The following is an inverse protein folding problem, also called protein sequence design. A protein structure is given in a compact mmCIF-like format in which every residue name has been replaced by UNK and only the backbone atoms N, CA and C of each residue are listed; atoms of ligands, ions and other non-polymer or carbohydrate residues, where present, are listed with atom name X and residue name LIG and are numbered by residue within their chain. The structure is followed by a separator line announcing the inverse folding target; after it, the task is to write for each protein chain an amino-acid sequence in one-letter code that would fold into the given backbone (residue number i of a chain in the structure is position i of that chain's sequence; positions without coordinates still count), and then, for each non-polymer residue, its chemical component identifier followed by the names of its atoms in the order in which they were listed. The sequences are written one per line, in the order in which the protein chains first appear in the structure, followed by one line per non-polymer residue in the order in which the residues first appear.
data_IF_370922750174
#
_entry.id   IF_370922750174
#
_cell.length_a   1.000
_cell.length_b   1.000
_cell.length_c   1.000
_cell.angle_alpha   90.00
_cell.angle_beta   90.00
_cell.angle_gamma   90.00
#
_symmetry.space_group_name_H-M   'P 1'
#
loop_
_entity.id
_entity.type
_entity.pdbx_description
1 polymer ?
#
# COMPACT_ATOMS: atom_id res chain seq x y z
N UNK A 1 78.69 -11.73 1.51
CA UNK A 1 77.85 -12.18 2.81
C UNK A 1 76.71 -11.74 1.92
N UNK A 2 75.69 -12.53 0.92
CA UNK A 2 74.76 -11.76 0.34
C UNK A 2 73.03 -12.00 0.97
N UNK A 3 73.08 -10.91 1.47
CA UNK A 3 71.45 -10.45 2.29
C UNK A 3 70.29 -11.14 0.89
N UNK A 4 69.72 -12.13 1.79
CA UNK A 4 68.59 -12.43 1.20
C UNK A 4 67.35 -11.44 1.84
N UNK A 5 66.89 -10.69 0.86
CA UNK A 5 65.39 -10.18 0.96
C UNK A 5 64.16 -11.25 1.41
N UNK A 6 63.41 -11.56 2.67
CA UNK A 6 62.45 -12.11 2.43
C UNK A 6 61.52 -11.34 2.58
N UNK A 7 60.69 -11.45 1.08
CA UNK A 7 59.09 -10.82 0.72
C UNK A 7 58.50 -11.73 1.35
N UNK A 8 57.55 -11.18 2.45
CA UNK A 8 56.38 -11.58 3.46
C UNK A 8 55.47 -11.34 2.45
N UNK A 9 54.66 -11.91 1.37
CA UNK A 9 53.52 -12.51 0.89
C UNK A 9 52.41 -12.70 1.92
N UNK A 10 51.89 -11.41 2.11
CA UNK A 10 50.40 -11.75 2.88
C UNK A 10 49.47 -12.41 1.91
N UNK A 11 49.10 -13.46 2.14
CA UNK A 11 48.25 -14.51 1.33
C UNK A 11 46.50 -13.82 2.06
N UNK A 12 45.74 -12.82 1.52
CA UNK A 12 45.14 -13.02 2.07
C UNK A 12 44.06 -14.05 1.64
N UNK A 13 43.52 -14.88 2.56
CA UNK A 13 42.31 -16.17 2.85
C UNK A 13 41.07 -15.31 2.48
N UNK A 14 40.89 -14.60 0.97
CA UNK A 14 39.22 -14.27 1.03
C UNK A 14 38.58 -16.26 1.39
N UNK A 15 38.19 -16.10 2.55
CA UNK A 15 37.13 -17.16 3.25
C UNK A 15 35.94 -16.93 2.17
N UNK A 16 35.29 -18.03 1.62
CA UNK A 16 33.99 -18.03 1.01
C UNK A 16 32.98 -17.78 1.95
N UNK A 17 32.21 -16.96 1.97
CA UNK A 17 31.23 -16.75 2.90
C UNK A 17 30.15 -17.57 2.21
N UNK A 18 30.57 -19.04 2.82
CA UNK A 18 29.50 -20.19 2.78
C UNK A 18 28.35 -19.97 3.81
N UNK A 19 27.10 -18.85 3.32
CA UNK A 19 25.97 -19.10 3.85
C UNK A 19 25.62 -20.21 3.55
N UNK A 20 25.07 -21.29 4.17
CA UNK A 20 24.41 -22.23 4.04
C UNK A 20 22.55 -22.02 4.03
N UNK A 21 22.61 -22.05 2.40
CA UNK A 21 21.14 -21.85 1.96
C UNK A 21 20.45 -23.13 3.20
N UNK A 22 19.97 -22.80 3.95
CA UNK A 22 19.00 -23.30 5.04
C UNK A 22 17.52 -23.45 4.56
N UNK A 23 17.06 -24.58 3.84
CA UNK A 23 16.15 -24.50 3.64
C UNK A 23 14.92 -24.41 4.86
N UNK A 24 14.43 -23.49 4.86
CA UNK A 24 12.65 -23.69 5.54
C UNK A 24 11.80 -24.27 4.80
N UNK A 25 11.69 -25.63 4.92
CA UNK A 25 10.02 -25.96 4.28
C UNK A 25 9.26 -25.41 4.91
N UNK A 26 8.11 -25.41 4.13
CA UNK A 26 6.84 -24.70 4.80
C UNK A 26 5.69 -25.32 4.02
N UNK A 27 4.90 -25.71 4.73
CA UNK A 27 3.93 -26.34 4.26
C UNK A 27 2.15 -25.42 4.46
N UNK A 28 1.54 -25.22 3.82
CA UNK A 28 0.26 -24.65 3.52
C UNK A 28 -0.79 -25.13 4.81
N UNK A 29 -0.87 -24.49 5.62
CA UNK A 29 -1.62 -25.15 6.37
C UNK A 29 -3.44 -24.92 6.40
N UNK A 30 -3.84 -23.62 6.14
CA UNK A 30 -4.69 -23.41 5.60
C UNK A 30 -5.17 -22.14 4.91
N UNK A 31 -6.32 -21.35 3.86
CA UNK A 31 -6.49 -20.36 3.43
C UNK A 31 -7.66 -19.73 3.48
N UNK A 32 -7.54 -18.39 2.80
CA UNK A 32 -8.95 -17.81 2.89
C UNK A 32 -8.99 -17.05 1.68
N UNK A 33 -10.37 -16.63 1.28
CA UNK A 33 -9.76 -15.66 -0.24
C UNK A 33 -11.21 -14.99 -0.16
N UNK A 34 -10.65 -14.01 -0.82
CA UNK A 34 -11.15 -12.70 -0.88
C UNK A 34 -11.59 -12.58 -2.33
N UNK A 35 -12.82 -12.84 -2.48
CA UNK A 35 -13.22 -12.84 -3.87
C UNK A 35 -12.47 -11.53 -4.55
N UNK A 36 -12.31 -11.46 -6.14
CA UNK A 36 -11.59 -10.63 -6.82
C UNK A 36 -12.55 -9.21 -7.45
N UNK A 37 -13.82 -9.90 -7.11
CA UNK A 37 -14.86 -8.16 -7.43
C UNK A 37 -15.48 -7.89 -6.13
N UNK A 38 -14.54 -7.85 -5.24
CA UNK A 38 -15.30 -6.75 -4.00
C UNK A 38 -14.67 -5.37 -4.51
N UNK A 39 -15.69 -4.73 -4.43
CA UNK A 39 -15.61 -3.04 -4.71
C UNK A 39 -16.56 -2.65 -3.66
N UNK A 40 -16.13 -1.68 -3.18
CA UNK A 40 -17.39 -1.50 -2.03
C UNK A 40 -17.28 0.44 -2.47
N UNK A 41 -18.60 0.71 -2.18
CA UNK A 41 -18.87 2.87 -2.25
C UNK A 41 -17.83 3.12 -1.61
N UNK A 42 -17.65 4.13 -1.80
CA UNK A 42 -16.62 5.55 -1.29
C UNK A 42 -17.92 6.51 -0.15
N UNK A 43 -17.36 6.95 1.22
CA UNK A 43 -18.46 7.61 1.85
C UNK A 43 -19.45 8.16 0.93
N UNK A 44 -20.69 8.84 1.42
CA UNK A 44 -21.64 9.78 0.70
C UNK A 44 -21.30 11.23 0.39
N UNK A 45 -20.47 11.65 1.87
CA UNK A 45 -19.66 12.78 1.63
C UNK A 45 -18.45 13.00 1.17
N UNK A 46 -18.07 11.85 0.32
CA UNK A 46 -16.65 11.90 -0.47
C UNK A 46 -17.31 12.40 -1.88
N UNK A 47 -16.46 13.24 -2.48
CA UNK A 47 -16.56 14.19 -3.92
C UNK A 47 -16.54 13.00 -5.12
N UNK A 48 -17.50 13.26 -6.05
CA UNK A 48 -18.28 12.57 -7.29
C UNK A 48 -17.17 11.94 -7.81
N UNK A 49 -15.66 12.91 -7.51
CA UNK A 49 -14.62 12.18 -7.81
C UNK A 49 -14.02 10.29 -8.08
N UNK A 50 -14.33 10.34 -6.98
CA UNK A 50 -13.50 9.12 -6.00
C UNK A 50 -14.92 8.06 -5.55
N UNK A 51 -16.23 8.66 -5.75
CA UNK A 51 -17.20 7.70 -5.99
C UNK A 51 -17.08 6.18 -7.31
N UNK A 52 -16.23 6.75 -8.43
CA UNK A 52 -15.73 5.54 -8.92
C UNK A 52 -14.53 5.83 -9.16
N UNK A 53 -13.76 4.51 -9.71
CA UNK A 53 -12.05 4.11 -9.32
C UNK A 53 -12.07 4.23 -10.84
N UNK A 54 -10.34 3.89 -11.21
CA UNK A 54 -9.76 3.31 -12.45
C UNK A 54 -9.76 4.29 -13.76
N UNK A 55 -10.56 5.20 -13.55
CA UNK A 55 -10.67 6.37 -14.93
C UNK A 55 -9.37 6.34 -15.66
N UNK A 56 -8.27 6.22 -15.35
CA UNK A 56 -6.90 6.56 -15.32
C UNK A 56 -6.15 5.51 -15.39
N UNK A 57 -6.40 4.39 -15.33
CA UNK A 57 -5.29 3.61 -15.44
C UNK A 57 -4.37 3.04 -16.22
N UNK A 58 -4.65 3.70 -17.50
CA UNK A 58 -3.47 3.96 -18.61
C UNK A 58 -2.52 4.85 -18.77
N UNK A 59 -0.90 5.19 -18.70
CA UNK A 59 -0.80 6.47 -18.27
C UNK A 59 -0.66 7.17 -19.97
N UNK A 60 -1.00 8.75 -19.68
CA UNK A 60 -1.08 9.16 -21.14
C UNK A 60 -2.16 9.05 -22.38
N UNK A 61 -3.22 8.03 -21.73
CA UNK A 61 -4.38 8.33 -22.01
C UNK A 61 -5.66 8.73 -21.28
N UNK A 62 -6.52 9.33 -22.49
CA UNK A 62 -7.55 10.15 -22.04
C UNK A 62 -8.53 9.29 -20.50
N UNK A 63 -9.51 9.74 -19.87
CA UNK A 63 -10.05 9.33 -19.25
C UNK A 63 -11.20 8.35 -19.72
N UNK A 64 -11.16 7.20 -19.19
CA UNK A 64 -12.36 6.68 -19.57
C UNK A 64 -13.61 6.60 -18.90
N UNK A 65 -14.27 6.75 -19.09
CA UNK A 65 -16.15 7.48 -18.24
C UNK A 65 -16.69 6.71 -17.85
N UNK A 66 -17.20 5.58 -19.02
CA UNK A 66 -18.01 4.59 -19.09
C UNK A 66 -17.94 2.92 -17.86
N UNK A 67 -18.61 3.04 -16.96
CA UNK A 67 -18.32 2.35 -16.09
C UNK A 67 -18.21 0.23 -16.71
N UNK A 68 -17.03 0.10 -16.21
CA UNK A 68 -16.66 -1.71 -17.10
C UNK A 68 -17.33 -1.83 -18.17
N UNK A 69 -16.32 -0.55 -19.30
CA UNK A 69 -15.90 -0.62 -20.58
C UNK A 69 -14.44 -1.50 -21.37
N UNK A 70 -13.81 -0.92 -19.64
CA UNK A 70 -12.24 -1.74 -20.60
C UNK A 70 -11.92 -3.02 -19.84
N UNK A 71 -12.29 -3.97 -20.83
CA UNK A 71 -11.62 -5.17 -20.32
C UNK A 71 -10.19 -5.31 -19.27
N UNK A 72 -10.29 -5.82 -17.90
CA UNK A 72 -8.59 -6.18 -17.55
C UNK A 72 -8.02 -7.09 -17.99
N UNK A 73 -7.07 -6.92 -18.14
CA UNK A 73 -5.52 -8.03 -18.61
C UNK A 73 -4.74 -8.76 -17.96
N UNK A 74 -4.67 -9.80 -17.76
CA UNK A 74 -3.13 -10.21 -17.51
C UNK A 74 -2.59 -11.25 -18.07
N UNK A 75 -0.95 -11.12 -18.90
CA UNK A 75 -0.69 -11.91 -19.80
C UNK A 75 -1.55 -12.42 -20.90
N UNK A 76 -1.91 -11.11 -21.77
CA UNK A 76 -2.78 -11.16 -22.54
C UNK A 76 -4.43 -12.05 -22.45
N UNK A 77 -4.81 -12.39 -21.49
CA UNK A 77 -5.64 -13.13 -20.86
C UNK A 77 -6.53 -12.38 -20.46
N UNK A 78 -8.17 -12.07 -21.01
CA UNK A 78 -9.40 -11.36 -19.78
C UNK A 78 -9.12 -11.51 -18.35
N UNK A 79 -9.10 -10.92 -16.80
CA UNK A 79 -9.56 -11.58 -15.92
C UNK A 79 -10.91 -11.79 -15.24
N UNK A 80 -11.95 -11.46 -16.06
CA UNK A 80 -13.20 -11.68 -15.55
C UNK A 80 -13.85 -10.39 -15.24
N UNK A 81 -13.07 -8.73 -15.28
CA UNK A 81 -12.89 -7.92 -14.38
C UNK A 81 -13.25 -6.60 -15.39
N UNK A 82 -13.70 -5.72 -15.60
CA UNK A 82 -13.62 -4.48 -16.56
C UNK A 82 -13.80 -3.00 -15.87
N UNK A 83 -12.98 -2.12 -16.42
CA UNK A 83 -12.96 -0.85 -15.15
C UNK A 83 -13.40 0.20 -16.31
N UNK A 84 -13.76 0.99 -15.91
CA UNK A 84 -13.43 1.72 -14.34
C UNK A 84 -14.74 0.89 -13.47
N UNK A 85 -14.55 0.88 -12.21
CA UNK A 85 -15.50 0.88 -11.19
C UNK A 85 -16.19 1.29 -10.30
N UNK A 86 -18.06 0.81 -10.35
CA UNK A 86 -18.47 1.45 -9.57
C UNK A 86 -18.26 1.80 -7.98
N UNK A 87 -17.12 2.54 -7.71
CA UNK A 87 -16.65 2.25 -6.39
C UNK A 87 -14.94 1.98 -6.13
N UNK A 88 -14.51 1.56 -5.51
CA UNK A 88 -13.13 1.51 -4.64
C UNK A 88 -13.08 -0.13 -4.50
N UNK A 89 -11.84 -0.61 -4.78
CA UNK A 89 -11.73 -1.84 -5.12
C UNK A 89 -11.23 -2.21 -3.55
N UNK A 90 -11.59 -3.03 -2.85
CA UNK A 90 -10.89 -3.37 -1.77
C UNK A 90 -9.64 -3.78 -1.72
N UNK A 91 -9.00 -4.71 -2.82
CA UNK A 91 -7.75 -5.22 -2.95
C UNK A 91 -6.76 -4.45 -3.50
N UNK A 92 -5.51 -5.17 -3.53
CA UNK A 92 -4.16 -4.44 -3.44
C UNK A 92 -3.53 -4.30 -2.17
N UNK A 93 -3.31 -4.84 -1.25
CA UNK A 93 -2.92 -4.98 0.23
C UNK A 93 -1.04 -4.76 0.56
N UNK A 94 -0.80 -3.41 0.50
CA UNK A 94 0.40 -2.90 0.87
C UNK A 94 1.09 -3.77 1.90
N UNK A 95 -0.11 -3.53 3.20
CA UNK A 95 0.60 -3.62 4.79
C UNK A 95 -0.45 -4.72 5.27
N UNK A 96 0.15 -6.12 6.37
CA UNK A 96 -0.81 -6.26 7.13
C UNK A 96 -0.42 -6.39 8.58
N UNK A 97 -0.90 -5.83 9.60
CA UNK A 97 -0.70 -6.61 11.01
C UNK A 97 -1.51 -7.30 11.95
N UNK A 98 -1.10 -8.02 12.18
CA UNK A 98 -2.04 -9.30 13.09
C UNK A 98 -2.30 -8.53 14.61
N UNK A 99 -3.26 -8.80 15.24
CA UNK A 99 -3.97 -8.44 16.29
C UNK A 99 -3.96 -9.35 17.70
N UNK A 100 -3.82 -9.21 18.88
CA UNK A 100 -3.85 -10.24 19.86
C UNK A 100 -5.67 -11.19 19.91
N UNK A 101 -6.56 -10.82 19.34
CA UNK A 101 -7.44 -11.20 19.09
C UNK A 101 -7.99 -12.15 18.13
N UNK A 102 -6.46 -12.26 17.35
CA UNK A 102 -6.82 -13.08 15.69
C UNK A 102 -7.40 -12.15 14.85
N UNK A 103 -7.53 -11.11 14.71
CA UNK A 103 -7.55 -9.98 13.77
C UNK A 103 -6.85 -9.34 13.10
N UNK A 104 -7.15 -8.93 11.79
CA UNK A 104 -5.78 -8.21 11.33
C UNK A 104 -6.10 -6.22 10.65
N UNK A 105 -5.35 -5.45 11.08
CA UNK A 105 -5.62 -4.66 10.00
C UNK A 105 -4.78 -5.06 8.55
N UNK A 106 -5.23 -4.66 7.72
CA UNK A 106 -4.75 -4.35 6.29
C UNK A 106 -4.58 -2.58 5.76
N UNK A 107 -3.63 -2.55 4.80
CA UNK A 107 -3.68 -1.25 4.14
C UNK A 107 -3.55 -1.41 3.06
N UNK A 108 -4.57 -0.44 2.12
CA UNK A 108 -4.18 -0.66 0.19
C UNK A 108 -3.06 0.30 0.43
N UNK A 109 -2.39 -0.30 -0.85
CA UNK A 109 -1.69 -0.09 -1.58
C UNK A 109 -2.14 1.69 -2.15
N UNK A 110 -1.34 2.40 -2.96
CA UNK A 110 -1.54 3.69 -3.84
C UNK A 110 -2.75 3.03 -4.78
N UNK A 111 -2.86 2.11 -5.61
CA UNK A 111 -4.25 1.08 -5.80
C UNK A 111 -3.57 0.71 -7.11
N UNK A 112 -2.79 1.30 -7.92
CA UNK A 112 -2.87 1.48 -9.54
C UNK A 112 -1.70 1.50 -10.23
N UNK A 113 -0.90 1.17 -9.45
CA UNK A 113 0.73 0.96 -9.27
C UNK A 113 1.79 2.27 -9.70
N UNK A 114 1.32 3.29 -9.67
CA UNK A 114 2.01 4.57 -9.78
C UNK A 114 1.30 5.82 -9.56
N UNK A 115 1.77 6.78 -8.67
CA UNK A 115 1.01 7.94 -8.60
C UNK A 115 0.18 8.89 -9.78
N UNK A 116 0.58 8.23 -11.10
CA UNK A 116 -0.09 9.04 -12.30
C UNK A 116 -1.19 8.58 -12.55
N UNK A 117 -1.55 7.57 -11.97
CA UNK A 117 -2.62 6.73 -12.48
C UNK A 117 -3.73 6.09 -11.30
N UNK A 118 -2.77 6.82 -10.28
CA UNK A 118 -4.08 6.01 -8.92
C UNK A 118 -4.61 7.27 -8.09
N UNK A 119 -4.69 8.74 -8.84
CA UNK A 119 -5.68 9.94 -8.78
C UNK A 119 -7.21 9.55 -7.68
N UNK A 120 -7.73 8.36 -8.42
CA UNK A 120 -9.04 8.03 -8.13
C UNK A 120 -8.71 6.92 -7.14
N UNK A 121 -8.61 6.39 -6.90
CA UNK A 121 -7.57 5.11 -5.72
C UNK A 121 -8.13 6.04 -4.36
N UNK A 122 -8.65 5.90 -3.81
CA UNK A 122 -9.47 6.25 -2.32
C UNK A 122 -8.20 4.88 -1.66
N UNK A 123 -7.34 5.88 -0.42
CA UNK A 123 -6.65 5.34 -0.09
C UNK A 123 -7.58 4.36 1.43
N UNK A 124 -7.10 3.35 2.03
CA UNK A 124 -7.65 2.39 2.89
C UNK A 124 -7.69 1.79 3.64
N UNK A 125 -7.93 1.59 5.09
CA UNK A 125 -7.39 0.54 5.98
C UNK A 125 -8.41 -0.38 6.35
N UNK A 126 -8.48 -1.47 6.24
CA UNK A 126 -9.61 -2.52 6.47
C UNK A 126 -9.22 -3.23 7.98
N UNK A 127 -10.37 -3.56 8.49
CA UNK A 127 -10.42 -4.57 10.14
C UNK A 127 -10.79 -5.62 9.00
N UNK A 128 -9.93 -6.75 9.27
CA UNK A 128 -10.13 -7.96 8.26
C UNK A 128 -10.13 -9.28 9.19
N UNK A 129 -10.99 -10.46 9.66
CA UNK A 129 -10.74 -11.52 9.90
C UNK A 129 -10.93 -12.82 9.17
N UNK A 130 -10.03 -13.85 9.41
CA UNK A 130 -10.14 -14.82 8.41
C UNK A 130 -11.61 -16.21 9.30
N UNK A 131 -11.75 -16.80 8.45
CA UNK A 131 -12.65 -17.88 8.85
C UNK A 131 -11.87 -19.28 7.87
N UNK A 132 -10.85 -19.57 8.53
CA UNK A 132 -9.97 -20.77 8.05
C UNK A 132 -10.69 -21.93 7.85
N UNK A 133 -11.88 -22.35 8.53
CA UNK A 133 -12.69 -23.49 8.42
C UNK A 133 -13.51 -23.62 7.21
N UNK A 134 -14.62 -21.98 6.78
CA UNK A 134 -15.40 -21.93 5.26
C UNK A 134 -14.23 -21.19 4.60
N UNK A 135 -12.42 -20.71 4.54
CA UNK A 135 -12.04 -20.46 3.34
C UNK A 135 -12.26 -19.10 3.23
N UNK A 136 -12.58 -18.25 3.92
CA UNK A 136 -13.08 -16.58 3.83
C UNK A 136 -12.50 -15.87 4.69
N UNK A 137 -13.13 -14.49 3.78
CA UNK A 137 -12.38 -13.10 4.47
C UNK A 137 -13.33 -12.46 5.11
N UNK A 138 -13.75 -12.34 6.51
CA UNK A 138 -14.70 -11.28 6.86
C UNK A 138 -13.95 -9.97 6.88
N UNK A 139 -14.83 -9.22 6.16
CA UNK A 139 -14.30 -7.72 6.15
C UNK A 139 -14.83 -6.95 7.18
N UNK A 140 -14.81 -6.56 8.45
CA UNK A 140 -15.53 -6.23 9.64
C UNK A 140 -15.55 -4.45 9.72
N UNK A 141 -14.32 -3.84 9.26
CA UNK A 141 -14.63 -2.26 8.44
C UNK A 141 -13.77 -1.89 7.83
N UNK A 142 -14.07 -0.91 6.90
CA UNK A 142 -13.52 -0.03 6.32
C UNK A 142 -13.10 1.29 6.66
N UNK A 143 -12.14 2.17 7.02
CA UNK A 143 -11.59 3.19 7.23
C UNK A 143 -11.22 3.84 5.80
N UNK A 144 -11.73 4.73 5.15
CA UNK A 144 -10.80 5.84 3.98
C UNK A 144 -10.28 6.73 4.75
N UNK A 145 -9.09 7.19 4.47
CA UNK A 145 -7.60 8.33 4.69
C UNK A 145 -8.38 9.33 4.01
N UNK A 146 -7.68 10.29 4.73
CA UNK A 146 -8.59 11.70 5.08
C UNK A 146 -7.71 12.64 5.30
N UNK A 147 -7.63 14.00 4.99
CA UNK A 147 -7.22 14.87 5.59
C UNK A 147 -7.72 16.08 5.50
N UNK A 148 -8.65 16.23 6.40
CA UNK A 148 -9.45 17.53 6.72
C UNK A 148 -8.92 18.80 7.27
N UNK A 149 -8.11 18.29 8.11
CA UNK A 149 -7.68 19.52 8.83
C UNK A 149 -6.14 19.98 8.17
N UNK A 150 -5.98 19.41 6.71
CA UNK A 150 -5.08 20.49 5.95
C UNK A 150 -3.19 20.11 6.12
N UNK A 151 -3.17 18.88 6.68
CA UNK A 151 -1.97 18.47 8.00
C UNK A 151 -0.63 18.44 6.66
N UNK A 152 -1.26 17.95 5.45
CA UNK A 152 -0.31 17.39 4.46
C UNK A 152 0.43 18.92 4.16
N UNK A 153 1.68 19.15 3.43
CA UNK A 153 2.63 20.00 3.48
C UNK A 153 2.62 20.55 1.99
N UNK A 154 1.96 19.82 1.55
CA UNK A 154 1.51 19.79 -0.12
C UNK A 154 0.04 20.06 -0.38
N UNK A 155 -0.17 20.18 -1.79
CA UNK A 155 -1.36 19.99 -2.24
C UNK A 155 -1.80 18.54 -2.77
N UNK A 156 -2.84 18.38 -2.13
CA UNK A 156 -3.53 16.61 -2.04
C UNK A 156 -4.43 17.01 -3.61
N UNK A 157 -4.68 15.58 -4.07
CA UNK A 157 -5.70 15.54 -5.48
C UNK A 157 -7.20 16.18 -4.82
N UNK A 158 -7.62 15.93 -4.25
CA UNK A 158 -9.03 16.94 -3.53
C UNK A 158 -9.05 17.74 -2.57
N UNK A 159 -7.71 18.66 -2.74
CA UNK A 159 -7.34 19.96 -2.38
C UNK A 159 -8.58 20.95 -2.00
N UNK A 160 -9.57 21.05 -2.90
CA UNK A 160 -10.57 21.74 -3.24
C UNK A 160 -11.95 21.33 -2.70
N UNK A 161 -12.03 19.72 -1.83
CA UNK A 161 -13.28 19.35 -0.91
C UNK A 161 -13.32 19.69 0.36
N UNK A 162 -14.07 19.65 0.91
CA UNK A 162 -14.44 19.89 2.15
C UNK A 162 -13.40 18.64 3.47
N UNK A 163 -13.79 17.25 2.87
CA UNK A 163 -13.91 16.19 3.11
C UNK A 163 -12.28 15.66 2.93
N UNK A 164 -11.51 16.03 2.28
CA UNK A 164 -9.98 16.42 1.62
C UNK A 164 -9.70 14.58 1.69
N UNK A 165 -10.59 13.43 1.29
CA UNK A 165 -10.03 12.41 1.60
C UNK A 165 -8.72 11.94 0.60
N UNK A 166 -7.87 11.33 0.82
CA UNK A 166 -6.63 10.75 0.58
C UNK A 166 -6.65 9.86 -0.68
N UNK A 167 -5.78 10.00 -1.80
CA UNK A 167 -5.45 8.77 -2.85
C UNK A 167 -4.33 8.11 -3.28
N UNK A 168 -4.00 7.57 -4.22
CA UNK A 168 -3.16 7.19 -3.86
C UNK A 168 -1.65 8.09 -4.90
N UNK A 169 -2.35 8.96 -5.81
CA UNK A 169 -1.42 10.00 -5.73
C UNK A 169 -1.07 11.27 -4.85
N UNK A 170 -1.85 10.77 -3.85
CA UNK A 170 -1.13 11.73 -2.71
C UNK A 170 0.11 11.36 -1.86
N UNK A 171 -0.44 10.06 -1.81
CA UNK A 171 0.62 8.96 -0.55
C UNK A 171 0.54 7.19 -1.19
N UNK A 172 1.85 6.87 -0.92
CA UNK A 172 2.13 5.44 -1.62
C UNK A 172 2.82 4.99 -0.71
N UNK A 173 1.42 4.11 0.25
CA UNK A 173 1.46 3.72 1.88
C UNK A 173 1.95 2.19 1.42
N UNK A 174 2.75 1.57 2.40
CA UNK A 174 3.41 0.42 1.98
C UNK A 174 3.19 -0.27 3.46
N UNK A 175 3.32 0.41 4.65
CA UNK A 175 2.89 -0.18 6.23
C UNK A 175 2.28 -0.09 7.35
N UNK A 176 1.45 -0.36 7.98
CA UNK A 176 0.81 -0.11 8.83
C UNK A 176 1.10 -0.90 10.53
N UNK A 177 0.84 0.25 11.62
CA UNK A 177 1.11 -0.11 12.63
C UNK A 177 -0.02 0.74 13.44
N UNK A 178 -0.94 0.05 13.78
CA UNK A 178 -1.98 0.24 14.37
C UNK A 178 -1.37 0.54 16.16
N UNK A 179 -2.02 1.23 16.73
CA UNK A 179 -1.72 2.00 18.12
C UNK A 179 -3.11 2.09 18.62
N UNK A 180 -2.96 2.57 19.86
CA UNK A 180 -4.48 2.68 20.84
C UNK A 180 -5.23 4.19 20.35
N UNK A 181 -4.38 5.25 19.50
CA UNK A 181 -5.09 6.04 19.42
C UNK A 181 -5.41 6.56 17.69
N UNK A 182 -4.85 5.20 16.77
CA UNK A 182 -5.15 4.92 15.35
C UNK A 182 -4.06 4.47 14.84
N UNK A 183 -3.37 4.82 13.98
CA UNK A 183 -2.34 4.23 12.97
C UNK A 183 -1.23 5.07 12.42
N UNK A 184 -0.11 4.52 12.57
CA UNK A 184 1.20 5.13 12.37
C UNK A 184 1.10 4.07 10.69
N UNK A 185 1.65 4.43 9.49
CA UNK A 185 2.02 4.26 8.01
C UNK A 185 3.19 4.97 7.53
N UNK A 186 4.00 3.86 6.82
CA UNK A 186 4.82 4.25 5.95
C UNK A 186 4.17 4.77 4.65
N UNK A 187 5.38 5.93 4.07
CA UNK A 187 4.79 5.76 2.36
C UNK A 187 6.63 6.04 1.45
N UNK A 188 6.19 5.33 0.22
CA UNK A 188 7.26 5.44 -0.51
C UNK A 188 7.40 6.60 -1.06
N UNK A 189 6.56 7.52 -1.77
CA UNK A 189 6.66 8.34 -2.50
C UNK A 189 7.03 9.85 -1.91
N UNK A 190 7.59 10.06 -0.80
CA UNK A 190 8.33 10.97 -0.19
C UNK A 190 8.65 10.73 1.51
N UNK A 191 9.76 9.56 1.52
CA UNK A 191 9.32 8.41 2.73
C UNK A 191 9.17 9.65 3.83
N UNK A 192 8.22 9.02 3.71
CA UNK A 192 7.37 9.59 4.94
C UNK A 192 6.47 8.66 5.78
N UNK A 193 6.84 9.34 7.60
CA UNK A 193 6.07 8.80 8.60
C UNK A 193 4.78 9.31 8.67
N UNK A 194 3.79 9.38 8.19
CA UNK A 194 1.90 9.39 8.71
C UNK A 194 1.38 8.77 9.67
N UNK A 195 0.83 9.82 10.58
CA UNK A 195 0.09 9.18 11.81
C UNK A 195 -1.16 9.43 11.33
N UNK A 196 -2.06 8.77 11.32
CA UNK A 196 -3.88 8.78 11.57
C UNK A 196 -4.36 8.39 12.77
N UNK A 197 -5.67 9.54 12.74
CA UNK A 197 -6.59 8.98 14.29
C UNK A 197 -6.94 7.22 13.83
N UNK A 198 -8.37 7.58 14.89
CA UNK A 198 -8.99 6.11 14.11
C UNK A 198 -10.11 5.99 13.34
N UNK A 199 -10.62 7.80 12.66
CA UNK A 199 -11.36 8.03 12.12
C UNK A 199 -10.85 7.55 10.54
N UNK A 200 -9.07 7.68 10.68
CA UNK A 200 -8.50 7.97 9.77
C UNK A 200 -8.57 9.30 9.09
N UNK A 201 -8.10 10.44 10.01
CA UNK A 201 -7.93 11.76 9.53
C UNK A 201 -6.34 11.78 9.69
N UNK A 202 -5.30 12.60 9.17
CA UNK A 202 -4.30 12.71 8.97
C UNK A 202 -3.84 13.58 10.72
N UNK A 203 -2.72 13.17 11.24
CA UNK A 203 -2.60 14.07 12.57
C UNK A 203 -1.27 14.78 12.08
N UNK A 204 -0.37 13.81 11.37
CA UNK A 204 0.99 14.43 11.20
C UNK A 204 2.04 13.60 9.86
N UNK A 205 2.81 14.30 9.26
CA UNK A 205 3.46 13.82 8.34
C UNK A 205 4.63 14.28 8.75
N UNK A 206 5.50 13.01 8.84
CA UNK A 206 7.26 13.13 9.24
C UNK A 206 8.10 13.01 8.50
N UNK A 207 9.09 13.88 7.85
CA UNK A 207 10.34 13.31 7.09
C UNK A 207 11.10 12.26 7.10
N UNK A 208 10.99 11.08 6.75
CA UNK A 208 12.49 10.35 6.98
C UNK A 208 13.38 11.05 7.00
N UNK A 209 14.67 11.08 7.68
CA UNK A 209 15.88 11.54 7.79
C UNK A 209 16.85 10.48 8.13
N UNK A 210 17.85 10.56 7.31
CA UNK A 210 19.14 9.81 7.71
C UNK A 210 20.48 10.93 7.79
N UNK A 211 21.16 10.79 8.79
CA UNK A 211 22.20 10.98 9.44
C UNK A 211 21.42 12.93 9.43
N UNK A 212 20.09 12.85 9.81
CA UNK A 212 19.55 14.27 10.14
C UNK A 212 19.00 14.83 8.94
N UNK A 213 19.19 14.64 7.62
CA UNK A 213 18.73 15.33 6.60
C UNK A 213 17.54 14.30 6.07
N UNK A 214 16.34 15.07 5.17
CA UNK A 214 15.23 14.38 4.63
C UNK A 214 15.97 13.58 3.49
N UNK A 215 15.78 12.51 3.50
CA UNK A 215 16.24 10.89 2.24
C UNK A 215 15.73 11.00 1.07
N UNK A 216 14.76 12.60 0.90
CA UNK A 216 15.26 13.03 -0.68
C UNK A 216 15.96 14.21 -1.13
#
# INVERSE_FOLDING_TARGET
MKTIFLAAAATLMAGTALADDTQFQATLASHAILPANTIIAAPADAPAYIQTSAKFLKPGQPRVAEIGSVPGMSAKRETGLATPFDGQPVQGFSGIKAMGDGTFWSLSDNGFGSKANSSDAALMIHHIAFDWDAGTVDRKETIFLSDPNMVAPFPIVLEGSDSRYLTGADFDIESIQPVEDGFWIGDELGPYLLKFNTAGELQAVYETLADGKPVM
#
